data_IF_506117045279
#
_entry.id   IF_506117045279
#
_cell.length_a   1.000
_cell.length_b   1.000
_cell.length_c   1.000
_cell.angle_alpha   90.00
_cell.angle_beta   90.00
_cell.angle_gamma   90.00
#
_symmetry.space_group_name_H-M   'P 1'
#
loop_
_entity.id
_entity.type
_entity.pdbx_description
1 polymer ?
#
# COMPACT_ATOMS: atom_id res chain seq x y z
N UNK A 1 -12.13 9.29 -6.21
CA UNK A 1 -13.72 9.33 -5.96
C UNK A 1 -14.14 10.86 -5.55
N UNK A 2 -12.88 10.79 -4.22
CA UNK A 2 -13.73 12.57 -3.37
C UNK A 2 -13.03 13.62 -4.04
N UNK A 3 -12.44 13.51 -4.75
CA UNK A 3 -11.49 14.44 -5.98
C UNK A 3 -12.54 14.75 -7.16
N UNK A 4 -12.81 13.88 -7.33
CA UNK A 4 -13.82 14.02 -8.28
C UNK A 4 -15.36 15.04 -8.31
N UNK A 5 -15.61 15.11 -6.98
CA UNK A 5 -16.44 16.22 -6.87
C UNK A 5 -16.12 17.62 -6.95
N UNK A 6 -14.88 17.96 -6.93
CA UNK A 6 -14.57 18.94 -7.26
C UNK A 6 -13.52 19.19 -8.75
N UNK A 7 -13.24 17.98 -9.18
CA UNK A 7 -12.41 18.13 -10.44
C UNK A 7 -12.82 17.39 -11.37
N UNK A 8 -13.05 17.27 -13.04
CA UNK A 8 -13.16 16.33 -13.92
C UNK A 8 -12.22 15.64 -13.80
N UNK A 9 -12.12 14.43 -14.25
CA UNK A 9 -11.16 12.95 -14.63
C UNK A 9 -10.07 13.09 -14.60
N UNK A 10 -10.38 14.27 -16.29
CA UNK A 10 -8.92 14.58 -16.86
C UNK A 10 -8.14 15.91 -16.15
N UNK A 11 -8.69 16.53 -14.91
CA UNK A 11 -7.85 17.08 -14.10
C UNK A 11 -6.82 16.34 -12.84
N UNK A 12 -7.60 14.92 -13.16
CA UNK A 12 -6.88 14.01 -11.65
C UNK A 12 -6.13 13.27 -12.33
N UNK A 13 -4.69 13.36 -11.39
CA UNK A 13 -3.10 12.74 -11.64
C UNK A 13 -3.15 12.01 -9.97
N UNK A 14 -3.29 10.83 -9.97
CA UNK A 14 -2.88 10.08 -8.69
C UNK A 14 -1.86 8.75 -9.09
N UNK A 15 -1.34 8.59 -8.23
CA UNK A 15 0.35 8.20 -8.47
C UNK A 15 0.24 6.85 -7.12
N UNK A 16 1.27 6.24 -7.09
CA UNK A 16 2.21 5.69 -5.64
C UNK A 16 3.59 5.51 -6.03
N UNK A 17 4.12 5.82 -4.69
CA UNK A 17 5.09 6.25 -4.50
C UNK A 17 5.94 5.34 -3.63
N UNK A 18 6.92 4.66 -4.08
CA UNK A 18 7.81 3.52 -3.42
C UNK A 18 9.27 4.59 -3.15
N UNK A 19 9.39 5.40 -2.46
CA UNK A 19 10.58 5.94 -2.26
C UNK A 19 10.91 5.70 -0.56
N UNK A 20 11.50 5.23 -0.57
CA UNK A 20 12.15 5.22 1.29
C UNK A 20 12.63 6.62 1.59
N UNK A 21 12.14 7.10 2.85
CA UNK A 21 12.68 8.48 3.41
C UNK A 21 12.44 8.70 4.80
N UNK A 22 13.52 9.27 4.97
CA UNK A 22 13.29 9.79 6.51
C UNK A 22 12.89 11.08 6.74
N UNK A 23 12.12 11.70 7.54
CA UNK A 23 12.29 13.25 7.91
C UNK A 23 12.81 13.16 9.10
N UNK A 24 14.03 14.11 9.14
CA UNK A 24 14.83 14.64 10.64
C UNK A 24 14.14 15.80 11.48
N UNK A 25 14.03 16.50 10.56
CA UNK A 25 13.40 17.76 11.04
C UNK A 25 12.66 18.77 9.67
N UNK A 26 11.65 19.47 9.91
CA UNK A 26 11.51 20.18 8.85
C UNK A 26 12.17 20.77 7.81
N UNK A 27 11.91 20.55 6.32
CA UNK A 27 12.75 20.59 5.53
C UNK A 27 14.30 20.17 5.36
N UNK A 28 14.48 19.06 6.49
CA UNK A 28 15.40 17.95 6.51
C UNK A 28 14.96 16.29 5.78
N UNK A 29 15.16 15.21 4.99
CA UNK A 29 15.05 14.41 4.56
C UNK A 29 16.08 13.45 3.72
N UNK A 30 16.07 12.80 5.21
CA UNK A 30 17.58 12.04 4.33
C UNK A 30 16.65 10.39 3.02
N UNK A 31 17.46 10.84 1.98
CA UNK A 31 16.23 9.52 1.02
C UNK A 31 17.33 7.99 1.02
N UNK A 32 16.37 6.73 1.65
CA UNK A 32 16.54 5.59 2.17
C UNK A 32 17.07 4.89 0.48
N UNK A 33 18.30 4.50 0.63
CA UNK A 33 18.85 3.88 -0.91
C UNK A 33 19.70 4.74 -1.81
N UNK A 34 19.77 4.09 -2.91
CA UNK A 34 20.73 4.69 -3.87
C UNK A 34 19.84 6.01 -4.71
N UNK A 35 20.75 6.69 -4.86
CA UNK A 35 20.43 8.02 -5.89
C UNK A 35 19.52 6.97 -7.26
N UNK A 36 18.30 7.84 -7.81
CA UNK A 36 17.26 6.59 -8.67
C UNK A 36 16.53 5.83 -7.73
N UNK A 37 17.04 4.89 -6.90
CA UNK A 37 16.10 3.69 -6.66
C UNK A 37 14.88 4.28 -5.98
N UNK A 38 13.63 3.32 -6.06
CA UNK A 38 12.59 3.43 -5.82
C UNK A 38 11.55 4.22 -7.20
N UNK A 39 10.39 4.45 -6.75
CA UNK A 39 9.67 4.34 -8.25
C UNK A 39 8.32 5.36 -8.18
N UNK A 40 7.82 5.84 -9.00
CA UNK A 40 6.83 6.84 -8.55
C UNK A 40 5.90 6.56 -9.61
N UNK A 41 4.81 5.84 -10.10
CA UNK A 41 3.90 5.21 -11.14
C UNK A 41 2.63 6.42 -10.72
N UNK A 42 2.66 7.20 -12.15
CA UNK A 42 1.65 8.53 -12.43
C UNK A 42 0.51 7.68 -13.43
N UNK A 43 -0.64 8.26 -13.12
CA UNK A 43 -1.73 7.85 -14.36
C UNK A 43 -2.85 9.09 -13.84
N UNK A 44 -3.49 9.56 -14.79
CA UNK A 44 -4.61 10.34 -15.40
C UNK A 44 -5.70 9.41 -15.27
N UNK A 45 -6.86 9.47 -14.17
CA UNK A 45 -7.85 8.73 -13.85
C UNK A 45 -8.56 8.11 -14.75
N UNK A 46 -8.71 9.18 -16.31
CA UNK A 46 -9.38 9.21 -17.52
C UNK A 46 -8.04 7.55 -17.95
N UNK A 47 -6.97 7.12 -17.45
CA UNK A 47 -6.28 6.33 -17.86
C UNK A 47 -5.56 6.41 -19.35
N UNK A 48 -5.58 7.67 -19.59
CA UNK A 48 -4.98 8.37 -21.22
C UNK A 48 -4.52 9.47 -20.86
N UNK A 49 -3.27 9.05 -20.90
CA UNK A 49 -2.31 10.56 -20.83
C UNK A 49 -2.32 11.18 -21.56
N UNK A 50 -2.65 12.80 -21.11
CA UNK A 50 -2.82 13.88 -22.09
C UNK A 50 -0.90 14.59 -21.98
N UNK A 51 -0.84 15.59 -22.85
CA UNK A 51 0.32 16.15 -23.19
C UNK A 51 0.82 16.91 -21.57
N UNK A 52 -0.11 17.31 -20.58
CA UNK A 52 0.25 17.61 -19.35
C UNK A 52 0.88 16.36 -18.36
N UNK A 53 0.04 15.31 -18.67
CA UNK A 53 0.56 14.28 -18.23
C UNK A 53 1.70 13.90 -18.25
N UNK A 54 2.23 14.00 -19.47
CA UNK A 54 3.78 13.95 -20.12
C UNK A 54 4.96 15.08 -19.99
N UNK A 55 4.62 15.92 -19.63
CA UNK A 55 4.95 17.01 -19.04
C UNK A 55 5.53 17.04 -17.46
N UNK A 56 4.52 16.54 -16.57
CA UNK A 56 4.90 16.40 -15.47
C UNK A 56 5.79 15.40 -15.59
N UNK A 57 5.89 14.10 -15.84
CA UNK A 57 6.48 13.08 -16.04
C UNK A 57 8.19 13.49 -16.38
N UNK A 58 7.88 14.18 -17.43
CA UNK A 58 9.54 15.09 -17.63
C UNK A 58 9.98 15.59 -16.59
N UNK A 59 9.38 16.23 -16.15
CA UNK A 59 9.77 17.28 -15.12
C UNK A 59 10.46 16.50 -13.75
N UNK A 60 9.35 15.30 -13.82
CA UNK A 60 9.70 14.19 -12.37
C UNK A 60 11.46 13.74 -13.13
N UNK A 61 11.46 13.35 -14.43
CA UNK A 61 12.53 12.62 -14.58
C UNK A 61 13.27 13.66 -15.07
N UNK A 62 13.79 14.99 -14.73
CA UNK A 62 14.33 16.05 -14.77
C UNK A 62 14.96 15.92 -13.46
N UNK A 63 14.08 15.41 -12.75
CA UNK A 63 14.71 15.50 -10.85
C UNK A 63 15.17 14.87 -10.23
N UNK A 64 15.62 13.73 -11.21
CA UNK A 64 16.16 12.63 -10.91
C UNK A 64 15.58 11.45 -10.40
N UNK A 65 14.28 11.61 -10.42
CA UNK A 65 13.11 10.92 -10.09
C UNK A 65 12.93 9.76 -10.91
N UNK A 66 11.95 8.20 -10.37
CA UNK A 66 11.89 7.45 -11.84
C UNK A 66 10.33 7.31 -11.53
N UNK A 67 10.08 8.11 -12.55
CA UNK A 67 8.56 7.90 -12.78
C UNK A 67 8.25 6.80 -14.34
N UNK A 68 7.31 6.06 -13.52
CA UNK A 68 6.80 5.45 -14.87
C UNK A 68 5.01 5.95 -14.67
N UNK A 69 4.81 5.90 -16.45
CA UNK A 69 3.14 6.43 -16.37
C UNK A 69 3.07 4.94 -16.68
N UNK A 70 1.47 4.64 -16.05
CA UNK A 70 0.81 3.14 -16.41
C UNK A 70 -0.70 3.97 -16.57
N UNK A 71 -1.16 2.66 -17.44
CA UNK A 71 -2.42 2.88 -18.08
C UNK A 71 -3.41 2.51 -17.33
N UNK A 72 -3.03 1.38 -16.39
CA UNK A 72 -3.37 0.40 -15.67
C UNK A 72 -3.67 0.91 -13.55
N UNK A 73 -4.08 2.19 -13.74
CA UNK A 73 -3.79 3.26 -12.76
C UNK A 73 -4.29 2.42 -10.86
N UNK A 74 -5.68 1.67 -11.13
CA UNK A 74 -6.85 1.09 -10.27
C UNK A 74 -5.56 -0.24 -10.10
N UNK A 75 -5.37 -1.27 -10.62
CA UNK A 75 -4.94 -2.32 -11.04
C UNK A 75 -3.00 -2.03 -9.87
N UNK A 76 -2.45 -0.85 -10.21
CA UNK A 76 -1.35 -0.58 -9.36
C UNK A 76 -1.56 -0.25 -8.30
N UNK A 77 -2.41 0.82 -7.84
CA UNK A 77 -2.89 1.10 -6.65
C UNK A 77 -3.32 -0.13 -5.53
N UNK A 78 -4.04 -1.23 -6.42
CA UNK A 78 -4.81 -1.62 -5.63
C UNK A 78 -3.54 -3.29 -5.58
N UNK A 79 -2.47 -3.36 -6.20
CA UNK A 79 -1.16 -4.17 -5.59
C UNK A 79 -0.23 -3.65 -4.59
N UNK A 80 -0.31 -2.29 -4.23
CA UNK A 80 0.37 -1.54 -3.26
C UNK A 80 -0.93 -2.27 -2.53
N UNK A 81 -1.99 -1.78 -2.36
CA UNK A 81 -2.76 -1.60 -1.23
C UNK A 81 -2.61 -3.24 -0.59
N UNK A 82 -2.75 -4.54 -1.76
CA UNK A 82 -2.74 -5.86 -1.27
C UNK A 82 -1.93 -6.26 -0.86
N UNK A 83 -0.41 -5.60 -1.22
CA UNK A 83 1.12 -5.79 -0.10
C UNK A 83 1.09 -5.08 1.42
N UNK A 84 0.22 -3.83 1.58
CA UNK A 84 0.42 -3.16 2.79
C UNK A 84 -1.09 -3.64 3.68
N UNK A 85 -1.63 -4.69 3.16
CA UNK A 85 -2.95 -5.06 3.80
C UNK A 85 -2.28 -6.64 4.50
N UNK A 86 -1.09 -7.12 4.07
CA UNK A 86 -0.65 -8.12 4.82
C UNK A 86 0.33 -7.18 5.73
N UNK A 87 1.40 -7.04 5.61
CA UNK A 87 2.63 -6.34 5.80
C UNK A 87 2.62 -5.32 6.76
N UNK A 88 1.98 -4.30 6.61
CA UNK A 88 1.33 -3.09 7.45
C UNK A 88 0.44 -3.01 8.18
N UNK A 89 -0.51 -4.40 8.23
CA UNK A 89 -1.22 -4.49 9.70
C UNK A 89 -0.89 -5.77 10.64
N UNK A 90 0.19 -7.17 9.61
CA UNK A 90 0.27 -7.94 10.71
C UNK A 90 1.50 -7.32 11.73
N UNK A 91 2.06 -6.63 11.23
CA UNK A 91 3.77 -5.65 11.81
C UNK A 91 3.45 -4.64 12.62
N UNK A 92 2.35 -4.30 12.71
CA UNK A 92 1.69 -3.06 13.24
C UNK A 92 0.70 -3.98 14.83
N UNK A 93 -0.27 -4.88 14.34
CA UNK A 93 -0.40 -5.46 15.57
C UNK A 93 0.14 -6.33 16.69
N UNK A 94 1.96 -6.58 15.88
CA UNK A 94 2.20 -7.05 16.68
C UNK A 94 3.61 -6.44 17.03
N UNK A 95 3.87 -5.13 16.64
CA UNK A 95 5.19 -4.52 16.91
C UNK A 95 6.30 -4.81 16.47
N UNK A 96 5.99 -5.36 15.29
CA UNK A 96 7.54 -6.58 14.52
C UNK A 96 7.70 -5.46 13.83
N UNK A 97 9.37 -5.45 12.96
CA UNK A 97 9.74 -5.28 12.12
C UNK A 97 8.98 -6.21 10.93
N UNK A 98 9.55 -6.26 9.00
CA UNK A 98 9.06 -6.54 8.16
C UNK A 98 9.90 -8.08 8.23
N UNK A 99 11.26 -7.75 8.54
CA UNK A 99 11.97 -9.39 8.79
C UNK A 99 11.77 -10.04 9.79
N UNK A 100 11.39 -9.64 10.75
CA UNK A 100 10.53 -10.81 11.70
C UNK A 100 9.25 -11.62 11.57
N UNK A 101 8.64 -10.90 11.09
CA UNK A 101 7.27 -11.38 10.53
C UNK A 101 7.65 -12.32 9.12
N UNK A 102 8.61 -12.31 8.80
CA UNK A 102 8.99 -13.24 7.42
C UNK A 102 9.46 -14.52 8.23
N UNK A 103 10.11 -13.95 9.33
CA UNK A 103 10.89 -15.24 9.83
C UNK A 103 10.05 -16.26 10.47
N UNK A 104 8.89 -15.86 10.66
CA UNK A 104 7.49 -16.62 11.17
C UNK A 104 7.36 -17.82 10.48
N UNK A 105 7.62 -19.17 10.36
CA UNK A 105 7.38 -20.13 10.31
C UNK A 105 6.05 -20.11 9.26
N UNK A 106 4.89 -19.92 9.84
CA UNK A 106 3.71 -19.46 9.36
C UNK A 106 3.48 -18.10 8.39
N UNK A 107 4.52 -17.11 8.63
CA UNK A 107 4.16 -15.71 7.52
C UNK A 107 3.56 -16.44 5.98
N UNK A 108 4.04 -17.49 4.87
CA UNK A 108 3.47 -17.78 3.99
C UNK A 108 1.73 -18.07 3.97
N UNK A 109 1.66 -18.94 4.83
CA UNK A 109 0.36 -19.55 5.37
C UNK A 109 -0.67 -18.18 5.43
N UNK A 110 0.00 -17.37 6.25
CA UNK A 110 -0.87 -16.29 6.79
C UNK A 110 -0.99 -14.93 5.60
N UNK A 111 -0.54 -15.26 4.83
CA UNK A 111 -0.07 -14.17 3.96
C UNK A 111 -0.74 -14.44 2.78
N UNK A 112 -0.70 -15.88 2.14
CA UNK A 112 -1.15 -16.40 0.72
C UNK A 112 -3.14 -16.03 0.87
N UNK A 113 -3.18 -16.63 2.51
CA UNK A 113 -5.05 -16.10 2.83
C UNK A 113 -5.16 -14.11 2.72
N UNK A 114 -4.43 -13.58 3.73
CA UNK A 114 -4.97 -12.48 2.97
C UNK A 114 -5.09 -11.93 1.90
N UNK A 115 -4.16 -12.20 1.09
CA UNK A 115 -3.85 -12.18 -0.73
C UNK A 115 -5.25 -13.14 -1.23
N UNK A 116 -4.99 -13.88 -1.32
CA UNK A 116 -6.01 -14.53 -1.99
C UNK A 116 -7.69 -14.18 -1.56
N UNK A 117 -8.01 -13.49 -0.75
CA UNK A 117 -9.04 -12.76 -0.42
C UNK A 117 -9.21 -11.45 -0.97
N UNK A 118 -7.81 -10.59 -0.97
CA UNK A 118 -8.16 -9.48 -1.73
C UNK A 118 -7.98 -9.68 -3.56
N UNK A 119 -7.34 -10.81 -3.76
CA UNK A 119 -7.36 -11.47 -5.65
C UNK A 119 -8.85 -11.76 -5.60
N UNK A 120 -9.71 -12.52 -4.75
CA UNK A 120 -11.03 -12.36 -4.73
C UNK A 120 -11.60 -11.09 -5.43
N UNK A 121 -11.90 -10.83 -4.50
CA UNK A 121 -12.45 -9.20 -4.31
C UNK A 121 -12.20 -8.83 -5.63
N UNK A 122 -10.96 -8.78 -6.05
CA UNK A 122 -10.05 -7.30 -7.34
C UNK A 122 -10.59 -7.87 -8.32
N UNK A 123 -10.73 -9.58 -8.71
CA UNK A 123 -11.26 -10.05 -10.03
C UNK A 123 -12.81 -10.12 -9.99
N UNK A 124 -13.62 -10.04 -8.78
CA UNK A 124 -14.84 -9.84 -9.13
C UNK A 124 -15.61 -8.57 -8.94
N UNK A 125 -14.52 -7.57 -8.70
CA UNK A 125 -14.85 -6.06 -8.89
C UNK A 125 -14.11 -5.65 -10.78
N UNK A 126 -13.19 -6.34 -11.19
CA UNK A 126 -12.94 -6.56 -13.02
C UNK A 126 -11.16 -5.75 -12.34
N UNK A 127 -11.06 -5.26 -11.35
CA UNK A 127 -9.73 -4.99 -11.35
C UNK A 127 -8.54 -5.93 -11.74
N UNK A 128 -7.63 -5.82 -12.90
CA UNK A 128 -6.35 -5.96 -13.20
C UNK A 128 -5.32 -5.78 -12.13
N UNK A 129 -4.82 -6.47 -11.47
CA UNK A 129 -3.63 -6.89 -10.44
C UNK A 129 -2.46 -6.97 -11.14
N UNK A 130 -1.17 -6.10 -11.00
CA UNK A 130 -0.05 -6.19 -12.16
C UNK A 130 0.50 -7.32 -11.69
N UNK A 131 0.59 -8.42 -10.50
CA UNK A 131 0.95 -9.23 -10.24
C UNK A 131 -0.11 -10.57 -10.18
N UNK A 132 0.52 -11.83 -10.43
CA UNK A 132 -0.46 -13.25 -10.36
C UNK A 132 -0.28 -13.23 -8.42
N UNK A 133 -1.14 -14.31 -8.01
CA UNK A 133 -1.19 -14.37 -6.18
C UNK A 133 0.19 -14.85 -5.95
N UNK A 134 1.09 -15.48 -6.78
CA UNK A 134 2.35 -16.62 -6.24
C UNK A 134 3.49 -15.29 -6.19
N UNK A 135 3.35 -14.28 -7.12
CA UNK A 135 4.03 -13.21 -7.20
C UNK A 135 3.89 -11.90 -6.66
N UNK A 136 2.76 -12.03 -5.51
CA UNK A 136 2.54 -11.24 -4.75
C UNK A 136 2.98 -11.75 -3.67
N UNK A 137 2.59 -12.90 -3.36
CA UNK A 137 3.64 -13.37 -2.27
C UNK A 137 5.24 -13.34 -2.22
N UNK A 138 5.41 -13.70 -3.19
CA UNK A 138 7.37 -13.41 -3.51
C UNK A 138 7.79 -12.51 -3.63
N UNK A 139 6.95 -11.14 -3.79
CA UNK A 139 7.02 -9.69 -3.77
C UNK A 139 7.12 -9.36 -1.83
N UNK A 140 6.08 -9.75 -1.34
CA UNK A 140 5.79 -9.59 0.18
C UNK A 140 7.14 -10.39 0.53
N UNK A 141 7.53 -11.88 0.57
CA UNK A 141 9.23 -12.06 1.18
C UNK A 141 10.17 -11.49 0.87
N UNK A 142 10.32 -11.41 -0.61
CA UNK A 142 11.37 -10.81 -1.18
C UNK A 142 11.89 -9.40 -0.34
N UNK A 143 10.51 -8.27 -0.39
CA UNK A 143 10.69 -6.96 0.17
C UNK A 143 10.89 -7.13 1.78
N UNK A 144 10.60 -8.20 2.31
CA UNK A 144 10.31 -8.16 4.08
C UNK A 144 11.76 -8.93 4.28
N UNK A 145 12.38 -9.84 3.55
CA UNK A 145 13.44 -10.50 4.00
C UNK A 145 15.03 -9.94 3.46
N UNK A 146 15.14 -9.06 2.12
CA UNK A 146 15.93 -8.40 1.46
C UNK A 146 15.69 -7.27 1.60
N UNK A 147 14.67 -6.65 0.95
CA UNK A 147 14.35 -5.48 0.55
C UNK A 147 14.64 -4.19 1.89
N UNK A 148 13.64 -5.02 2.85
CA UNK A 148 13.76 -3.96 4.40
C UNK A 148 13.48 -4.48 5.39
N UNK A 149 14.62 -5.48 5.79
CA UNK A 149 13.83 -6.76 6.64
C UNK A 149 13.92 -5.70 8.22
N UNK A 150 14.88 -4.61 8.78
CA UNK A 150 14.27 -3.73 9.63
C UNK A 150 13.61 -2.72 9.61
N UNK A 151 12.55 -2.84 8.55
CA UNK A 151 11.55 -1.51 8.36
C UNK A 151 10.54 -1.63 9.06
N UNK A 152 9.83 -0.67 10.03
CA UNK A 152 8.65 -1.10 10.88
C UNK A 152 7.72 0.01 9.82
N UNK A 153 6.68 -0.67 9.20
CA UNK A 153 5.61 0.17 8.63
C UNK A 153 5.24 1.38 8.73
N UNK A 154 4.49 1.99 7.80
CA UNK A 154 4.10 3.67 7.59
C UNK A 154 2.88 3.21 9.07
N UNK A 155 2.07 2.19 9.14
CA UNK A 155 0.84 2.00 9.91
C UNK A 155 0.78 1.79 11.22
N UNK A 156 2.32 1.14 11.20
CA UNK A 156 3.24 1.15 12.74
C UNK A 156 3.78 2.48 13.33
N UNK A 157 4.22 3.26 12.70
CA UNK A 157 5.12 3.67 13.23
C UNK A 157 3.44 5.22 13.16
N UNK A 158 2.36 5.28 12.87
CA UNK A 158 1.51 6.63 12.97
C UNK A 158 0.81 5.54 14.29
N UNK A 159 0.60 3.85 14.54
CA UNK A 159 0.20 3.50 15.81
C UNK A 159 0.72 4.06 16.75
N UNK A 160 2.08 3.58 17.01
CA UNK A 160 3.07 4.42 17.72
C UNK A 160 3.50 5.65 18.24
N UNK A 161 3.30 6.50 17.03
CA UNK A 161 2.99 7.84 17.58
C UNK A 161 1.88 8.59 17.64
N UNK A 162 0.83 7.51 18.45
CA UNK A 162 -0.34 8.13 18.99
C UNK A 162 -1.70 8.59 17.42
N UNK A 163 -1.10 8.37 16.04
CA UNK A 163 -1.97 8.21 15.30
C UNK A 163 -3.02 7.18 15.44
N UNK A 164 -3.90 7.89 14.45
CA UNK A 164 -4.97 6.94 14.03
C UNK A 164 -3.82 6.02 12.56
N UNK A 165 -4.60 4.80 12.33
CA UNK A 165 -3.59 4.67 10.92
C UNK A 165 -5.06 4.53 10.35
N UNK A 166 -4.41 3.90 8.98
CA UNK A 166 -4.93 3.76 7.41
C UNK A 166 -5.71 2.38 7.28
N UNK A 167 -5.87 1.68 7.91
CA UNK A 167 -6.72 0.16 8.18
C UNK A 167 -8.03 0.46 7.19
N UNK A 168 -8.67 1.59 7.58
CA UNK A 168 -9.82 1.43 6.78
C UNK A 168 -9.64 2.01 5.47
N UNK A 169 -8.56 2.28 4.86
CA UNK A 169 -8.41 2.55 3.21
C UNK A 169 -7.37 1.61 2.52
N UNK A 170 -7.24 0.12 3.50
CA UNK A 170 -6.10 -0.51 3.64
C UNK A 170 -7.22 -1.95 3.61
N UNK A 171 -7.28 -2.68 4.61
CA UNK A 171 -8.01 -3.74 5.08
C UNK A 171 -9.75 -3.46 4.84
N UNK A 172 -10.18 -2.34 5.16
CA UNK A 172 -11.44 -2.04 5.26
C UNK A 172 -12.27 -1.73 4.09
N UNK A 173 -11.14 -1.07 3.28
CA UNK A 173 -10.76 -1.03 1.47
C UNK A 173 -11.63 -2.61 0.63
N UNK A 174 -10.38 -3.60 0.77
CA UNK A 174 -10.69 -4.62 0.02
C UNK A 174 -12.06 -5.02 0.76
N UNK A 175 -11.98 -5.32 2.20
CA UNK A 175 -13.65 -5.64 2.57
C UNK A 175 -14.72 -5.05 2.23
N UNK A 176 -14.90 -3.38 2.21
CA UNK A 176 -16.24 -2.60 1.37
C UNK A 176 -16.29 -2.72 0.07
N UNK A 177 -15.08 -3.39 -0.62
CA UNK A 177 -15.09 -3.63 -2.07
C UNK A 177 -15.50 -4.73 -2.16
N UNK A 178 -15.26 -5.76 -1.63
CA UNK A 178 -15.89 -7.20 -1.97
C UNK A 178 -17.61 -7.47 -1.26
N UNK A 179 -17.64 -6.26 -0.39
CA UNK A 179 -19.37 -6.53 -0.48
C UNK A 179 -20.32 -5.61 -1.72
N UNK A 180 -19.56 -5.17 -2.20
CA UNK A 180 -20.05 -4.39 -3.72
C UNK A 180 -20.18 -5.59 -4.79
N UNK A 181 -19.48 -6.37 -4.53
CA UNK A 181 -19.25 -7.51 -5.41
C UNK A 181 -19.79 -9.01 -4.81
N UNK A 182 -20.73 -8.97 -4.17
CA UNK A 182 -20.95 -10.14 -3.24
C UNK A 182 -20.08 -11.09 -2.67
N UNK A 183 -19.36 -10.59 -2.05
CA UNK A 183 -17.77 -11.00 -1.48
C UNK A 183 -17.49 -10.87 -0.20
N UNK A 184 -17.51 -11.61 0.74
CA UNK A 184 -16.71 -11.76 1.83
C UNK A 184 -15.45 -11.30 2.57
N UNK A 185 -14.70 -10.73 2.25
CA UNK A 185 -13.29 -10.75 2.71
C UNK A 185 -13.31 -10.76 4.31
N UNK A 186 -13.59 -11.79 4.80
CA UNK A 186 -13.67 -11.16 6.72
C UNK A 186 -12.72 -11.81 7.43
N UNK A 187 -11.67 -12.08 6.26
CA UNK A 187 -9.87 -12.18 7.14
C UNK A 187 -9.53 -10.61 7.37
N UNK A 188 -9.53 -9.58 6.13
CA UNK A 188 -9.90 -8.09 6.37
C UNK A 188 -10.21 -7.38 7.23
N UNK A 189 -11.42 -7.85 7.61
CA UNK A 189 -12.58 -7.15 7.95
C UNK A 189 -12.01 -7.43 9.90
N UNK A 190 -11.93 -8.72 10.37
CA UNK A 190 -11.54 -8.95 11.06
C UNK A 190 -10.04 -8.57 11.62
N UNK A 191 -9.23 -8.38 10.54
CA UNK A 191 -7.81 -7.70 10.80
C UNK A 191 -8.04 -6.08 11.72
N UNK A 192 -9.24 -5.71 10.20
CA UNK A 192 -9.21 -4.47 10.40
C UNK A 192 -9.72 -3.89 12.15
N UNK A 193 -10.75 -4.65 12.61
CA UNK A 193 -11.37 -4.61 13.56
C UNK A 193 -9.98 -4.80 14.61
N UNK A 194 -9.35 -5.75 14.55
CA UNK A 194 -8.06 -6.00 15.69
C UNK A 194 -7.34 -4.82 15.47
N UNK A 195 -7.05 -4.22 14.39
CA UNK A 195 -6.39 -2.75 14.60
C UNK A 195 -7.33 -1.72 15.16
N UNK A 196 -8.37 -1.99 15.07
CA UNK A 196 -9.06 -0.30 15.94
C UNK A 196 -9.29 -0.97 17.28
N UNK A 197 -9.39 -2.18 17.77
CA UNK A 197 -8.79 -2.52 19.40
C UNK A 197 -7.51 -2.12 19.58
N UNK A 198 -6.42 -2.03 19.01
CA UNK A 198 -5.50 -1.72 19.57
C UNK A 198 -5.04 -0.37 19.46
N UNK A 199 -5.67 1.06 18.17
CA UNK A 199 -5.86 1.97 18.32
C UNK A 199 -6.49 2.25 20.03
N UNK A 200 -7.53 1.72 20.33
CA UNK A 200 -8.09 2.65 21.50
C UNK A 200 -7.57 1.76 22.51
N UNK A 201 -6.60 0.92 22.56
CA UNK A 201 -6.33 -0.20 23.84
C UNK A 201 -5.15 0.52 24.38
N UNK A 202 -4.53 1.57 23.25
CA UNK A 202 -2.65 2.04 23.22
C UNK A 202 -2.63 2.33 24.26
N UNK A 203 -3.25 3.39 25.06
CA UNK A 203 -3.81 3.97 26.14
C UNK A 203 -3.56 3.56 27.55
N UNK A 204 -3.49 1.70 27.51
CA UNK A 204 -3.26 0.97 28.26
C UNK A 204 -1.96 -0.24 28.22
N UNK A 205 -1.39 -0.11 26.78
CA UNK A 205 -0.11 -0.34 26.91
C UNK A 205 1.36 0.23 27.18
N UNK A 206 0.86 1.38 27.79
CA UNK A 206 1.72 2.72 28.16
C UNK A 206 2.57 2.05 29.50
#
# INVERSE_FOLDING_TARGET
>A
EKLNKYFTKEHVLAGTCLIGTVLNKAGDVDFIGKPGAGSINVANETEKPDERTHEIIADFRAANLNPTLTTNFLGTLMTKVVFNSVVNTICTLFEIQMGQFIDYPGAERLSKQLINEAYDVTERAGIKLLNDRETEWKTVEYVSRVGNPLHYPSMYQDMHNGRNTEVDYINGYIYDLGKKYDYEATTHDFLRGLVHLAENTRKFRQ
#
